data_IF_927264652863
#
_entry.id   IF_927264652863
#
_cell.length_a   1.000
_cell.length_b   1.000
_cell.length_c   1.000
_cell.angle_alpha   90.00
_cell.angle_beta   90.00
_cell.angle_gamma   90.00
#
_symmetry.space_group_name_H-M   'P 1'
#
loop_
_entity.id
_entity.type
_entity.pdbx_description
1 polymer ?
#
# COMPACT_ATOMS: atom_id res chain seq x y z
N UNK A 1 8.44 -3.39 2.57
CA UNK A 1 7.47 -2.49 2.37
C UNK A 1 7.85 -1.75 1.04
N UNK A 2 7.61 -1.77 -0.41
CA UNK A 2 8.24 -1.41 -1.18
C UNK A 2 8.23 0.10 -1.22
N UNK A 3 6.64 0.81 -0.80
CA UNK A 3 6.71 2.34 -0.64
C UNK A 3 6.18 2.41 0.68
N UNK A 4 7.02 3.76 1.73
CA UNK A 4 6.21 4.32 2.54
C UNK A 4 6.33 5.96 2.44
N UNK A 5 4.99 6.69 2.47
CA UNK A 5 4.91 7.92 2.90
C UNK A 5 6.24 8.13 4.32
N UNK A 6 6.64 9.39 4.18
CA UNK A 6 7.25 9.26 6.04
C UNK A 6 5.92 9.78 6.53
N UNK A 7 5.66 9.25 7.54
CA UNK A 7 4.94 9.43 8.54
C UNK A 7 5.01 10.52 9.79
N UNK A 8 6.31 10.95 9.90
CA UNK A 8 7.08 11.40 10.96
C UNK A 8 7.48 13.22 10.41
N UNK A 9 7.28 13.76 9.06
CA UNK A 9 8.37 14.19 8.23
C UNK A 9 6.86 15.61 8.14
N UNK A 10 5.91 15.81 9.03
CA UNK A 10 5.53 16.54 8.71
C UNK A 10 4.10 16.27 7.73
N UNK A 11 2.91 17.13 7.88
CA UNK A 11 1.74 17.17 6.97
C UNK A 11 1.98 17.78 5.28
N UNK A 12 3.02 17.28 4.83
CA UNK A 12 3.22 16.81 3.42
C UNK A 12 2.39 15.70 2.47
N UNK A 13 1.48 16.32 1.59
CA UNK A 13 0.84 15.04 1.04
C UNK A 13 1.95 14.60 0.29
N UNK A 14 1.33 13.23 -0.26
CA UNK A 14 2.63 12.81 -1.32
C UNK A 14 1.44 12.07 -2.01
N UNK A 15 2.00 11.45 -3.33
CA UNK A 15 1.01 10.91 -4.45
C UNK A 15 2.23 9.96 -4.44
N UNK A 16 1.69 8.78 -5.35
CA UNK A 16 3.17 7.75 -6.08
C UNK A 16 1.63 6.59 -6.61
N UNK A 17 2.39 6.44 -7.88
CA UNK A 17 1.86 5.19 -9.10
C UNK A 17 2.95 4.43 -9.03
N UNK A 18 2.40 3.49 -8.81
CA UNK A 18 3.30 1.76 -8.50
C UNK A 18 2.29 0.73 -9.67
N UNK A 19 3.05 0.73 -11.21
CA UNK A 19 2.30 -0.26 -11.79
C UNK A 19 3.64 -1.21 -12.44
N UNK A 20 3.10 -2.38 -12.52
CA UNK A 20 3.92 -3.51 -13.69
C UNK A 20 4.91 -4.19 -12.58
N UNK A 21 4.28 -4.12 -10.84
CA UNK A 21 5.41 -4.92 -9.20
C UNK A 21 4.96 -6.11 -9.62
N UNK A 22 6.55 -7.20 -9.68
CA UNK A 22 5.95 -8.26 -9.33
C UNK A 22 6.58 -8.64 -7.49
N UNK A 23 6.11 -8.01 -6.75
CA UNK A 23 6.11 -8.59 -4.96
C UNK A 23 6.85 -9.70 -4.67
N UNK A 24 7.69 -10.68 -4.55
CA UNK A 24 7.72 -11.70 -3.77
C UNK A 24 8.02 -11.39 -1.89
N UNK A 25 7.01 -12.57 -1.12
CA UNK A 25 6.85 -12.41 0.36
C UNK A 25 7.00 -10.76 1.35
N UNK A 26 6.28 -9.65 0.77
CA UNK A 26 5.93 -8.53 1.60
C UNK A 26 5.68 -9.26 2.88
N UNK A 27 6.89 -8.43 3.64
CA UNK A 27 6.62 -8.76 5.20
C UNK A 27 5.77 -7.74 6.06
N UNK A 28 4.96 -6.83 5.49
CA UNK A 28 4.26 -5.59 6.52
C UNK A 28 3.07 -5.16 5.15
N UNK A 29 3.54 -4.89 4.14
CA UNK A 29 2.75 -3.94 3.17
C UNK A 29 3.69 -3.91 1.75
N UNK A 30 2.89 -3.78 0.67
CA UNK A 30 3.59 -3.96 -0.70
C UNK A 30 3.57 -1.73 -0.09
N UNK A 31 2.51 -1.17 -0.47
CA UNK A 31 2.54 0.57 -0.08
C UNK A 31 2.22 0.93 1.24
N UNK A 32 2.55 2.19 1.61
CA UNK A 32 2.12 2.53 2.80
C UNK A 32 1.80 3.90 3.27
N UNK A 33 0.44 4.55 3.06
CA UNK A 33 0.58 5.85 3.03
C UNK A 33 -0.56 6.65 4.36
N UNK A 34 -0.42 8.03 4.79
CA UNK A 34 -1.24 8.49 5.66
C UNK A 34 -2.57 9.26 5.08
N UNK A 35 -3.16 8.94 5.95
CA UNK A 35 -4.38 9.43 5.34
C UNK A 35 -4.86 10.55 6.01
N UNK A 36 -4.20 11.45 6.64
CA UNK A 36 -4.34 12.45 7.59
C UNK A 36 -3.53 13.60 6.82
N UNK A 37 -2.44 13.23 5.96
CA UNK A 37 -2.12 14.41 5.28
C UNK A 37 -2.36 14.62 3.50
N UNK A 38 -3.61 13.60 3.69
CA UNK A 38 -4.22 13.70 2.12
C UNK A 38 -3.00 12.82 1.22
N UNK A 39 -2.37 11.58 1.30
CA UNK A 39 -1.54 10.90 0.53
C UNK A 39 -2.36 10.08 -0.27
N UNK A 40 -2.37 10.06 -1.56
CA UNK A 40 -2.84 9.39 -3.14
C UNK A 40 -1.84 8.13 -3.49
N UNK A 41 -2.58 6.80 -3.31
CA UNK A 41 -1.39 6.07 -4.17
C UNK A 41 -2.14 5.49 -5.06
N UNK A 42 -1.83 5.40 -6.36
CA UNK A 42 -2.59 4.54 -7.50
C UNK A 42 -1.43 3.45 -7.26
N UNK A 43 -2.57 1.96 -7.91
CA UNK A 43 -1.90 0.73 -8.00
C UNK A 43 -2.27 0.13 -9.37
N UNK A 44 -1.43 -0.29 -10.04
CA UNK A 44 -1.69 -1.05 -11.32
C UNK A 44 -1.30 -2.46 -11.93
N UNK A 45 -1.92 -3.31 -12.00
CA UNK A 45 -1.09 -4.85 -12.57
C UNK A 45 0.00 -5.13 -11.61
N UNK A 46 -0.44 -5.36 -10.48
CA UNK A 46 0.16 -5.61 -9.19
C UNK A 46 0.63 -7.18 -9.09
N UNK A 47 1.42 -7.78 -9.38
CA UNK A 47 1.39 -8.91 -8.66
C UNK A 47 1.92 -9.29 -7.45
N UNK A 48 1.86 -10.16 -6.60
CA UNK A 48 2.16 -10.88 -5.39
C UNK A 48 2.33 -12.37 -5.25
N UNK A 49 3.93 -12.71 -5.32
CA UNK A 49 4.00 -14.09 -4.48
C UNK A 49 3.70 -14.22 -3.29
N UNK A 50 3.33 -15.33 -2.22
CA UNK A 50 3.13 -15.62 -1.09
C UNK A 50 4.61 -16.99 -1.06
N UNK A 51 5.37 -17.44 -0.90
CA UNK A 51 5.70 -18.47 -0.33
C UNK A 51 4.97 -19.67 0.48
N UNK A 52 4.37 -18.82 1.53
CA UNK A 52 3.55 -19.66 2.22
C UNK A 52 1.89 -19.67 1.59
N UNK A 53 1.41 -19.32 0.56
CA UNK A 53 0.44 -19.69 -0.24
C UNK A 53 -0.62 -18.88 0.23
N UNK A 54 -0.61 -17.95 1.08
CA UNK A 54 -1.40 -17.35 1.75
C UNK A 54 -1.78 -15.88 0.98
N UNK A 55 -2.89 -15.38 0.72
CA UNK A 55 -3.14 -14.14 -0.11
C UNK A 55 -3.69 -12.92 1.00
N UNK A 56 -3.35 -13.22 2.50
CA UNK A 56 -3.51 -12.13 3.58
C UNK A 56 -2.53 -10.99 3.48
N UNK A 57 -2.36 -10.92 2.32
CA UNK A 57 -1.27 -9.43 1.66
C UNK A 57 -1.96 -8.23 1.82
N UNK A 58 -1.37 -6.85 2.55
CA UNK A 58 -1.79 -5.92 2.50
C UNK A 58 -1.35 -4.86 1.74
N UNK A 59 -1.55 -4.65 0.65
CA UNK A 59 -1.25 -4.29 -0.84
C UNK A 59 -1.40 -3.02 -0.55
N UNK A 60 -1.98 -2.06 -0.26
CA UNK A 60 -2.18 -0.63 0.66
C UNK A 60 -2.30 0.01 1.82
N UNK A 61 -1.60 -0.01 2.34
CA UNK A 61 -1.83 -0.03 3.80
C UNK A 61 -2.17 1.46 4.35
N UNK A 62 -3.00 1.59 5.04
CA UNK A 62 -2.97 3.39 5.78
C UNK A 62 -2.72 3.65 6.82
N UNK A 63 -2.51 4.94 7.08
CA UNK A 63 -1.91 5.07 8.47
C UNK A 63 -2.05 6.53 9.10
N UNK A 64 -2.09 6.83 10.28
CA UNK A 64 -2.08 8.29 10.78
C UNK A 64 -0.34 8.53 11.09
N UNK A 65 0.19 9.35 10.14
CA UNK A 65 1.00 10.56 10.18
C UNK A 65 1.34 11.51 11.52
N UNK A 66 2.07 10.62 12.37
CA UNK A 66 2.17 11.80 13.72
C UNK A 66 3.79 11.69 14.22
N UNK A 67 4.35 12.23 15.28
CA UNK A 67 5.68 11.78 16.00
C UNK A 67 5.53 10.53 16.35
N UNK A 68 4.36 9.23 16.23
CA UNK A 68 4.34 8.20 16.54
C UNK A 68 3.11 7.59 15.62
N UNK A 69 4.10 7.48 14.55
CA UNK A 69 2.90 7.16 13.21
C UNK A 69 2.09 5.70 14.14
N UNK A 70 0.47 5.60 13.48
CA UNK A 70 -0.35 4.32 13.69
C UNK A 70 -1.02 3.97 12.76
N UNK A 71 -1.47 2.39 12.45
CA UNK A 71 -1.15 2.17 11.56
C UNK A 71 -3.27 2.51 11.63
N UNK A 72 -4.19 2.08 10.35
CA UNK A 72 -5.57 2.55 10.66
C UNK A 72 -6.32 1.56 10.04
N UNK A 73 -5.66 0.97 9.03
CA UNK A 73 -6.01 -0.39 7.95
C UNK A 73 -5.27 -0.63 6.92
N UNK A 74 -5.77 -1.63 6.18
CA UNK A 74 -5.37 -1.76 4.73
C UNK A 74 -6.66 -1.77 3.28
N UNK A 75 -6.27 -2.09 2.33
CA UNK A 75 -6.84 -2.78 1.23
C UNK A 75 -7.61 -0.86 0.61
N UNK A 76 -8.18 -1.04 -0.48
CA UNK A 76 -8.89 -0.28 -1.68
C UNK A 76 -9.52 0.83 -0.95
N UNK A 77 -9.32 2.16 -0.96
CA UNK A 77 -9.49 3.38 -0.04
C UNK A 77 -9.88 4.87 -0.79
N UNK A 78 -10.69 4.89 -1.99
CA UNK A 78 -10.99 6.20 -2.09
C UNK A 78 -9.83 7.20 -3.16
N UNK A 79 -9.75 7.90 -2.72
CA UNK A 79 -8.65 8.52 -3.47
C UNK A 79 -7.20 8.19 -2.65
N UNK A 80 -6.81 7.64 -0.87
CA UNK A 80 -5.87 7.08 -0.44
C UNK A 80 -5.29 5.69 -1.38
N UNK A 81 -5.95 5.26 -1.37
CA UNK A 81 -5.76 3.90 -2.23
C UNK A 81 -6.58 3.49 -3.64
N UNK A 82 -6.08 3.44 -4.26
CA UNK A 82 -6.49 3.78 -5.69
C UNK A 82 -6.27 2.69 -6.74
N UNK A 83 -6.72 1.43 -6.41
CA UNK A 83 -6.80 0.23 -7.82
C UNK A 83 -8.05 -0.67 -7.20
N UNK A 84 -8.69 -1.34 -7.80
CA UNK A 84 -9.28 -2.65 -8.17
C UNK A 84 -9.12 -3.84 -7.95
N UNK A 85 -9.85 -4.69 -7.41
CA UNK A 85 -9.60 -6.58 -7.44
C UNK A 85 -8.66 -7.10 -8.68
N UNK A 86 -9.40 -6.40 -10.14
CA UNK A 86 -8.30 -6.77 -11.22
C UNK A 86 -7.03 -5.90 -11.78
N UNK A 87 -6.56 -5.03 -10.42
CA UNK A 87 -5.29 -4.81 -10.40
C UNK A 87 -4.21 -5.72 -9.93
N UNK A 88 -5.19 -6.14 -8.66
CA UNK A 88 -3.98 -7.03 -8.46
C UNK A 88 -4.36 -8.57 -7.90
N UNK A 89 -3.22 -9.45 -8.31
CA UNK A 89 -3.11 -10.63 -8.58
C UNK A 89 -2.35 -11.64 -7.43
N UNK A 90 -2.34 -11.77 -6.21
CA UNK A 90 -2.05 -12.42 -5.42
C UNK A 90 -2.00 -14.05 -5.94
N UNK A 91 -0.88 -14.62 -5.59
CA UNK A 91 -0.76 -15.67 -5.80
C UNK A 91 -1.28 -16.90 -7.41
N UNK A 92 -1.83 -15.76 -8.30
CA UNK A 92 -2.10 -16.26 -9.40
C UNK A 92 -1.32 -16.40 -10.14
N UNK A 93 -1.42 -17.25 -11.43
CA UNK A 93 -0.51 -18.00 -12.38
C UNK A 93 -0.32 -17.14 -13.19
#
# INVERSE_FOLDING_TARGET
>A
KLYRSCGTCGNIARTVTVENVYAIDPLVSLVTVNKNYNDQATLKNIYVKTTNGKDDVKVCQWSQGSKTPSNLGDGPSGKLCQYSESDIHINQK
#
